data_IF_947330964621
#
_entry.id   IF_947330964621
#
_cell.length_a   1.000
_cell.length_b   1.000
_cell.length_c   1.000
_cell.angle_alpha   90.00
_cell.angle_beta   90.00
_cell.angle_gamma   90.00
#
_symmetry.space_group_name_H-M   'P 1'
#
loop_
_entity.id
_entity.type
_entity.pdbx_description
1 polymer ?
#
# COMPACT_ATOMS: atom_id res chain seq x y z
N UNK A 1 -5.50 -3.47 -14.73
CA UNK A 1 -4.40 -3.79 -13.80
C UNK A 1 -3.29 -4.15 -14.72
N UNK A 2 -1.76 -3.76 -14.27
CA UNK A 2 -1.29 -3.97 -15.19
C UNK A 2 -0.78 -4.87 -14.20
N UNK A 3 0.41 -6.05 -15.40
CA UNK A 3 1.25 -7.34 -14.56
C UNK A 3 2.24 -6.81 -13.87
N UNK A 4 2.64 -5.88 -13.36
CA UNK A 4 3.62 -5.21 -12.23
C UNK A 4 3.09 -5.10 -11.14
N UNK A 5 1.62 -4.95 -10.87
CA UNK A 5 0.59 -4.66 -9.66
C UNK A 5 0.06 -6.14 -9.22
N UNK A 6 0.19 -7.37 -10.61
CA UNK A 6 -0.76 -8.56 -10.23
C UNK A 6 0.57 -9.51 -10.33
N UNK A 7 1.64 -9.46 -10.30
CA UNK A 7 2.72 -10.67 -9.81
C UNK A 7 3.04 -10.84 -8.67
N UNK A 8 3.15 -9.00 -7.34
CA UNK A 8 3.34 -9.46 -6.53
C UNK A 8 2.19 -10.44 -5.90
N UNK A 9 0.87 -9.77 -6.01
CA UNK A 9 -0.29 -10.33 -5.49
C UNK A 9 -0.46 -11.86 -5.64
N UNK A 10 0.16 -12.27 -6.70
CA UNK A 10 -0.52 -13.45 -7.36
C UNK A 10 0.81 -14.52 -6.37
N UNK A 11 1.83 -14.18 -6.39
CA UNK A 11 3.02 -14.46 -5.21
C UNK A 11 2.28 -14.49 -4.31
N UNK A 12 2.00 -13.61 -3.40
CA UNK A 12 1.37 -13.81 -2.11
C UNK A 12 0.12 -14.28 -1.75
N UNK A 13 -0.57 -14.62 -2.73
CA UNK A 13 -1.91 -15.12 -2.68
C UNK A 13 -1.70 -17.01 -2.08
N UNK A 14 -0.64 -17.07 -3.33
CA UNK A 14 -0.25 -18.74 -3.40
C UNK A 14 0.29 -19.08 -2.41
N UNK A 15 1.18 -17.85 -1.81
CA UNK A 15 1.65 -18.81 -0.50
C UNK A 15 0.81 -18.64 0.60
N UNK A 16 -0.07 -17.21 1.04
CA UNK A 16 -1.52 -18.10 1.47
C UNK A 16 -2.12 -19.13 1.42
N UNK A 17 -2.48 -19.40 0.47
CA UNK A 17 -3.13 -20.74 0.51
C UNK A 17 -1.94 -21.92 0.77
N UNK A 18 -0.80 -21.84 0.95
CA UNK A 18 0.35 -22.49 1.32
C UNK A 18 0.00 -22.87 2.80
N UNK A 19 -0.38 -21.89 3.65
CA UNK A 19 -0.23 -21.85 4.83
C UNK A 19 -1.49 -22.03 5.42
N UNK A 20 -2.57 -22.59 4.57
CA UNK A 20 -4.48 -22.34 5.28
C UNK A 20 -4.72 -20.97 5.23
N UNK A 21 -4.33 -19.86 4.56
CA UNK A 21 -5.48 -18.93 4.62
C UNK A 21 -6.01 -18.72 3.13
N UNK A 22 -7.65 -19.50 3.94
CA UNK A 22 -8.77 -19.10 2.98
C UNK A 22 -9.61 -18.06 2.46
N UNK A 23 -9.04 -16.97 3.49
CA UNK A 23 -9.97 -15.28 2.90
C UNK A 23 -8.98 -14.90 3.08
N UNK A 24 -9.06 -13.29 2.20
CA UNK A 24 -7.79 -12.15 2.36
C UNK A 24 -8.53 -10.98 2.31
N UNK A 25 -8.51 -10.27 3.02
CA UNK A 25 -9.19 -8.88 2.80
C UNK A 25 -8.30 -7.82 2.07
N UNK A 26 -8.33 -7.08 0.81
CA UNK A 26 -7.37 -5.95 0.61
C UNK A 26 -8.49 -4.49 0.16
N UNK A 27 -7.45 -3.60 0.98
CA UNK A 27 -7.84 -2.36 0.74
C UNK A 27 -7.77 -1.68 -1.01
N UNK A 28 -7.95 -2.66 -2.02
CA UNK A 28 -8.10 -2.26 -3.13
C UNK A 28 -9.07 -1.57 -3.79
N UNK A 29 -9.05 -0.41 -4.34
CA UNK A 29 -9.97 1.00 -4.67
C UNK A 29 -10.28 1.58 -3.77
N UNK A 30 -9.46 1.80 -2.47
CA UNK A 30 -9.64 2.69 -1.26
C UNK A 30 -9.30 4.41 -1.95
N UNK A 31 -7.93 4.15 -2.29
CA UNK A 31 -7.58 5.50 -2.75
C UNK A 31 -8.46 6.16 -4.16
N UNK A 32 -9.20 4.95 -5.06
CA UNK A 32 -10.33 5.57 -5.84
C UNK A 32 -11.48 6.11 -5.43
N UNK A 33 -11.83 5.34 -3.83
CA UNK A 33 -12.81 6.25 -3.25
C UNK A 33 -12.26 7.80 -2.37
N UNK A 34 -11.22 7.82 -1.90
CA UNK A 34 -10.94 8.54 -0.87
C UNK A 34 -9.86 9.55 -1.82
N UNK A 35 -9.37 9.39 -2.90
CA UNK A 35 -9.18 10.30 -3.95
C UNK A 35 -7.07 10.35 -3.46
N UNK A 36 -6.78 9.14 -3.04
CA UNK A 36 -5.45 9.08 -2.28
C UNK A 36 -4.24 8.69 -3.16
N UNK A 37 -4.41 8.88 -4.17
CA UNK A 37 -3.35 8.95 -5.35
C UNK A 37 -2.58 10.40 -5.05
N UNK A 38 -1.54 10.45 -5.04
CA UNK A 38 -0.41 11.19 -5.31
C UNK A 38 -0.46 12.73 -5.73
N UNK A 39 -1.61 12.31 -7.12
CA UNK A 39 -1.51 13.23 -8.14
C UNK A 39 -2.40 14.16 -8.04
N UNK A 40 -3.49 13.36 -7.14
CA UNK A 40 -4.82 14.23 -6.46
C UNK A 40 -4.43 15.34 -5.71
N UNK A 41 -3.17 15.51 -4.98
CA UNK A 41 -2.41 16.62 -4.29
C UNK A 41 -2.50 17.90 -4.89
N UNK A 42 -2.62 18.60 -4.41
CA UNK A 42 -2.78 19.62 -4.68
C UNK A 42 -1.65 20.32 -4.57
N UNK A 43 -0.67 20.90 -5.56
CA UNK A 43 0.77 21.27 -6.68
C UNK A 43 1.00 22.27 -5.27
N UNK A 44 0.47 23.76 -4.58
CA UNK A 44 0.58 24.08 -3.43
C UNK A 44 0.29 24.36 -2.14
N UNK A 45 0.26 22.61 -1.70
CA UNK A 45 -0.37 22.96 -0.55
C UNK A 45 1.01 22.20 0.70
N UNK A 46 0.74 23.43 2.04
CA UNK A 46 1.42 22.49 3.14
C UNK A 46 1.71 20.91 3.27
N UNK A 47 0.89 20.33 2.72
CA UNK A 47 1.00 18.93 2.53
C UNK A 47 2.50 17.88 1.66
N UNK A 48 3.01 19.12 1.05
CA UNK A 48 4.14 18.32 0.07
C UNK A 48 5.25 18.19 1.02
N UNK A 49 5.34 19.18 2.76
CA UNK A 49 6.16 19.36 3.35
C UNK A 49 5.60 17.88 4.20
N UNK A 50 4.61 17.73 5.09
CA UNK A 50 3.79 16.98 5.86
C UNK A 50 3.69 15.38 5.94
N UNK A 51 3.80 15.01 4.38
CA UNK A 51 3.60 13.80 4.03
C UNK A 51 4.66 12.51 3.76
N UNK A 52 5.61 13.15 2.95
CA UNK A 52 6.62 12.33 2.70
C UNK A 52 7.32 11.33 4.08
N UNK A 53 7.79 12.41 4.35
CA UNK A 53 8.86 11.51 5.82
C UNK A 53 7.75 10.76 7.09
N UNK A 54 6.69 10.90 7.01
CA UNK A 54 5.61 9.96 7.87
C UNK A 54 4.96 8.82 7.05
N UNK A 55 5.15 8.97 6.12
CA UNK A 55 4.28 7.83 4.61
C UNK A 55 5.82 6.58 5.07
N UNK A 56 7.04 7.39 4.84
CA UNK A 56 8.53 6.51 4.34
C UNK A 56 8.35 5.92 5.83
N UNK A 57 8.87 6.60 7.10
CA UNK A 57 8.71 5.80 8.47
C UNK A 57 8.12 4.99 9.01
N UNK A 58 7.20 5.09 8.63
CA UNK A 58 6.21 4.29 8.97
C UNK A 58 6.28 2.58 8.22
N UNK A 59 6.92 2.70 6.86
CA UNK A 59 7.28 1.31 6.15
C UNK A 59 8.99 1.21 6.32
N UNK A 60 9.65 2.09 7.12
CA UNK A 60 11.33 1.50 7.86
C UNK A 60 10.87 1.16 9.28
N UNK A 61 10.01 1.60 10.19
CA UNK A 61 9.43 1.57 11.62
C UNK A 61 9.29 -0.13 11.52
N UNK A 62 9.05 -1.24 10.63
CA UNK A 62 9.49 -2.68 10.77
C UNK A 62 10.76 -3.10 11.23
N UNK A 63 11.72 -2.43 11.53
CA UNK A 63 12.41 -3.35 11.78
C UNK A 63 12.95 -2.82 13.20
N UNK A 64 12.32 -4.39 14.14
CA UNK A 64 12.40 -3.62 15.37
C UNK A 64 11.21 -5.52 16.30
N UNK A 65 12.01 -6.29 15.59
CA UNK A 65 11.57 -7.85 16.42
C UNK A 65 12.21 -7.59 17.85
N UNK A 66 10.90 -7.39 18.68
CA UNK A 66 11.14 -8.29 20.23
C UNK A 66 10.38 -9.71 20.10
#
# INVERSE_FOLDING_TARGET
MKIKNSSSIYIALEKAEEIGIKRVLTGDGADGVFGGYSFLLPRNSEYEKFNFDVYCKTWSKKKGRD
#
